data_IF_357877624444
#
_entry.id   IF_357877624444
#
_cell.length_a   1.000
_cell.length_b   1.000
_cell.length_c   1.000
_cell.angle_alpha   90.00
_cell.angle_beta   90.00
_cell.angle_gamma   90.00
#
_symmetry.space_group_name_H-M   'P 1'
#
loop_
_entity.id
_entity.type
_entity.pdbx_description
1 polymer ?
#
# COMPACT_ATOMS: atom_id res chain seq x y z
N UNK A 1 -6.01 -22.32 8.31
CA UNK A 1 -6.21 -23.23 7.86
C UNK A 1 -6.51 -22.85 5.94
N UNK A 2 -7.52 -21.92 5.78
CA UNK A 2 -7.86 -21.76 4.57
C UNK A 2 -6.50 -21.17 3.42
N UNK A 3 -6.13 -20.16 3.85
CA UNK A 3 -4.76 -19.62 3.42
C UNK A 3 -3.43 -20.66 3.41
N UNK A 4 -3.20 -21.56 4.28
CA UNK A 4 -1.94 -22.49 4.45
C UNK A 4 -2.26 -23.33 3.41
N UNK A 5 -3.74 -24.01 3.68
CA UNK A 5 -3.86 -25.10 2.49
C UNK A 5 -3.76 -24.92 0.94
N UNK A 6 -3.78 -23.44 1.04
CA UNK A 6 -3.13 -22.67 -0.74
C UNK A 6 -1.94 -22.94 -0.85
N UNK A 7 -1.38 -23.15 0.37
CA UNK A 7 0.34 -22.88 -0.03
C UNK A 7 0.95 -21.61 0.41
N UNK A 8 -0.21 -20.79 1.03
CA UNK A 8 0.60 -19.45 1.42
C UNK A 8 1.32 -19.36 2.66
N UNK A 9 2.38 -18.48 3.28
CA UNK A 9 2.78 -18.54 3.68
C UNK A 9 2.28 -17.09 4.71
N UNK A 10 2.22 -16.92 6.46
CA UNK A 10 1.67 -15.96 7.22
C UNK A 10 2.87 -15.18 7.54
N UNK A 11 3.20 -14.31 7.84
CA UNK A 11 3.73 -13.37 8.57
C UNK A 11 3.12 -12.77 9.48
N UNK A 12 3.51 -13.01 10.69
CA UNK A 12 2.89 -11.98 12.19
C UNK A 12 3.75 -11.29 12.58
N UNK A 13 3.26 -9.79 12.75
CA UNK A 13 3.22 -8.35 12.81
C UNK A 13 2.85 -8.60 14.73
N UNK A 14 3.69 -7.81 15.50
CA UNK A 14 3.33 -7.10 16.63
C UNK A 14 2.14 -6.60 16.69
N UNK A 15 0.98 -6.65 17.28
CA UNK A 15 0.30 -5.47 17.51
C UNK A 15 0.49 -4.44 17.75
N UNK A 16 -0.06 -3.06 17.42
CA UNK A 16 0.32 -1.90 17.28
C UNK A 16 2.21 -1.35 16.52
N UNK A 17 2.62 -2.36 15.82
CA UNK A 17 3.75 -2.00 15.66
C UNK A 17 3.77 -2.07 13.88
N UNK A 18 2.82 -0.87 13.16
CA UNK A 18 2.58 -1.00 12.32
C UNK A 18 4.01 -0.13 11.06
N UNK A 19 5.23 -0.04 11.33
CA UNK A 19 6.20 0.58 11.09
C UNK A 19 7.02 -0.85 10.49
N UNK A 20 6.33 -1.85 11.33
CA UNK A 20 7.43 -3.13 11.01
C UNK A 20 6.65 -3.82 9.53
N UNK A 21 5.60 -3.39 9.07
CA UNK A 21 4.88 -3.82 8.22
C UNK A 21 5.33 -3.21 6.87
N UNK A 22 6.04 -3.95 5.75
CA UNK A 22 6.68 -3.44 4.84
C UNK A 22 5.54 -2.25 4.26
N UNK A 23 4.33 -2.70 3.75
CA UNK A 23 3.42 -1.93 2.94
C UNK A 23 3.03 -1.11 3.71
N UNK A 24 3.43 -0.08 5.04
CA UNK A 24 3.26 1.27 5.24
C UNK A 24 4.47 1.99 4.51
N UNK A 25 5.23 1.57 4.26
CA UNK A 25 6.43 1.99 3.64
C UNK A 25 6.25 2.70 1.94
N UNK A 26 5.54 1.61 1.50
CA UNK A 26 5.26 1.56 -0.13
C UNK A 26 4.00 2.21 -0.24
N UNK A 27 3.18 2.23 1.19
CA UNK A 27 2.22 3.08 0.72
C UNK A 27 2.11 4.78 1.29
N UNK A 28 3.72 4.79 1.89
CA UNK A 28 3.84 6.19 2.44
C UNK A 28 4.79 6.93 1.30
N UNK A 29 5.45 6.09 0.28
CA UNK A 29 5.85 6.78 -0.69
C UNK A 29 4.90 6.98 -1.42
N UNK A 30 3.91 5.97 -1.96
CA UNK A 30 2.98 6.18 -3.19
C UNK A 30 2.01 7.72 -2.62
N UNK A 31 1.64 7.66 -1.40
CA UNK A 31 0.50 9.12 -1.14
C UNK A 31 1.20 10.39 -1.03
N UNK A 32 2.88 9.96 -1.39
CA UNK A 32 3.90 11.39 -0.99
C UNK A 32 3.42 11.88 -2.68
N UNK A 33 3.84 10.81 -3.17
CA UNK A 33 4.41 11.10 -5.13
C UNK A 33 2.94 11.63 -5.28
N UNK A 34 1.86 10.91 -5.14
CA UNK A 34 0.64 11.06 -5.50
C UNK A 34 -0.08 12.64 -5.38
N UNK A 35 0.27 13.05 -4.44
CA UNK A 35 0.16 14.35 -3.90
C UNK A 35 0.92 15.55 -4.26
N UNK A 36 2.08 14.93 -5.02
CA UNK A 36 2.76 15.88 -6.00
C UNK A 36 2.01 16.26 -7.22
N UNK A 37 1.53 15.66 -7.75
CA UNK A 37 0.79 15.51 -8.81
C UNK A 37 -0.30 15.57 -9.40
N UNK A 38 -1.38 15.09 -8.49
CA UNK A 38 -2.69 15.24 -8.58
C UNK A 38 -3.52 16.61 -8.00
N UNK A 39 -4.36 17.59 -8.76
CA UNK A 39 -5.15 18.19 -8.80
C UNK A 39 -6.59 18.70 -7.78
N UNK A 40 -6.11 17.73 -6.77
CA UNK A 40 -7.29 17.61 -6.03
C UNK A 40 -8.42 17.26 -6.49
N UNK A 41 -8.68 16.49 -8.05
CA UNK A 41 -9.77 15.67 -8.42
C UNK A 41 -9.69 14.41 -8.24
N UNK A 42 -11.00 13.81 -8.22
CA UNK A 42 -11.24 12.17 -8.18
C UNK A 42 -10.49 11.90 -9.13
N UNK A 43 -11.00 12.01 -10.27
CA UNK A 43 -10.36 11.38 -11.66
C UNK A 43 -8.71 11.61 -11.74
N UNK A 44 -7.94 12.59 -11.26
CA UNK A 44 -6.51 12.65 -11.47
C UNK A 44 -6.21 11.88 -10.29
N UNK A 45 -6.74 11.36 -9.10
CA UNK A 45 -6.34 10.46 -8.06
C UNK A 45 -6.25 8.79 -9.12
N UNK A 46 -7.69 8.75 -9.01
CA UNK A 46 -7.98 7.38 -10.36
C UNK A 46 -6.67 7.31 -11.55
N UNK A 47 -6.21 8.06 -11.81
CA UNK A 47 -5.29 7.74 -12.78
C UNK A 47 -3.75 7.71 -12.38
N UNK A 48 -3.54 8.60 -11.15
CA UNK A 48 -2.44 8.88 -10.62
C UNK A 48 -2.11 7.76 -9.54
N UNK A 49 -2.85 7.13 -8.72
CA UNK A 49 -2.33 6.14 -7.98
C UNK A 49 -1.82 4.80 -8.30
N UNK A 50 -2.39 4.32 -9.61
CA UNK A 50 -1.89 3.41 -9.94
C UNK A 50 -0.62 3.11 -10.43
N UNK A 51 -0.27 4.73 -11.33
CA UNK A 51 0.92 5.00 -12.36
C UNK A 51 1.88 5.11 -10.90
N UNK A 52 1.99 5.16 -9.99
CA UNK A 52 2.65 4.99 -8.93
C UNK A 52 2.84 3.80 -7.69
N UNK A 53 1.95 2.81 -8.06
CA UNK A 53 2.41 1.79 -7.77
C UNK A 53 2.69 0.55 -8.98
N UNK A 54 3.00 0.35 -10.05
CA UNK A 54 3.57 0.12 -10.77
C UNK A 54 4.84 0.06 -10.98
#
# INVERSE_FOLDING_TARGET
EIIEAKGHKVIFYSKFYCELNYIEMYWGAAKRYARQQYDYSWTELQRVVPLVLD
#
